data_IF_197184581066
#
_entry.id   IF_197184581066
#
_cell.length_a   1.000
_cell.length_b   1.000
_cell.length_c   1.000
_cell.angle_alpha   90.00
_cell.angle_beta   90.00
_cell.angle_gamma   90.00
#
_symmetry.space_group_name_H-M   'P 1'
#
loop_
_entity.id
_entity.type
_entity.pdbx_description
1 polymer ?
#
# COMPACT_ATOMS: atom_id res chain seq x y z
N UNK A 1 -58.04 -40.61 -13.33
CA UNK A 1 -58.16 -40.17 -11.83
C UNK A 1 -56.80 -40.36 -11.45
N UNK A 2 -55.67 -39.33 -11.70
CA UNK A 2 -54.67 -40.01 -11.55
C UNK A 2 -54.09 -38.45 -11.27
N UNK A 3 -53.77 -37.83 -10.15
CA UNK A 3 -53.23 -36.31 -9.89
C UNK A 3 -51.70 -36.80 -10.05
N UNK A 4 -51.04 -36.09 -10.69
CA UNK A 4 -49.12 -36.32 -10.97
C UNK A 4 -48.84 -34.53 -10.43
N UNK A 5 -48.33 -34.58 -8.86
CA UNK A 5 -47.70 -33.15 -8.38
C UNK A 5 -46.48 -33.36 -9.34
N UNK A 6 -46.82 -31.86 -9.87
CA UNK A 6 -45.09 -31.74 -10.04
C UNK A 6 -43.85 -30.70 -9.35
N UNK A 7 -43.11 -31.29 -8.96
CA UNK A 7 -41.57 -30.90 -8.19
C UNK A 7 -41.10 -29.56 -9.07
N UNK A 8 -41.56 -28.92 -8.42
CA UNK A 8 -40.85 -27.65 -8.99
C UNK A 8 -39.59 -27.46 -8.18
N UNK A 9 -38.55 -27.74 -8.90
CA UNK A 9 -37.26 -27.79 -8.43
C UNK A 9 -36.46 -26.19 -8.82
N UNK A 10 -36.90 -25.07 -7.97
CA UNK A 10 -36.23 -23.54 -7.77
C UNK A 10 -34.67 -24.03 -7.75
N UNK A 11 -34.15 -23.96 -9.06
CA UNK A 11 -33.09 -23.69 -9.35
C UNK A 11 -32.08 -22.19 -9.13
N UNK A 12 -32.01 -22.30 -7.59
CA UNK A 12 -31.15 -21.15 -7.63
C UNK A 12 -29.65 -20.88 -8.58
N UNK A 13 -29.46 -20.18 -9.24
CA UNK A 13 -28.79 -20.24 -10.25
C UNK A 13 -27.37 -19.59 -9.49
N UNK A 14 -26.07 -20.51 -9.14
CA UNK A 14 -25.47 -19.94 -8.66
C UNK A 14 -24.48 -18.97 -9.35
N UNK A 15 -24.86 -17.86 -8.63
CA UNK A 15 -23.79 -17.13 -9.58
C UNK A 15 -21.87 -16.91 -9.59
N UNK A 16 -21.65 -17.17 -11.01
CA UNK A 16 -20.58 -17.38 -11.56
C UNK A 16 -19.41 -16.53 -10.07
N UNK A 17 -19.08 -17.56 -9.54
CA UNK A 17 -17.81 -16.81 -8.57
C UNK A 17 -17.15 -16.06 -9.52
N UNK A 18 -16.52 -14.38 -9.14
CA UNK A 18 -15.64 -13.74 -10.35
C UNK A 18 -14.54 -14.41 -10.24
N UNK A 19 -13.49 -14.84 -11.00
CA UNK A 19 -12.25 -15.73 -10.43
C UNK A 19 -10.95 -14.59 -9.84
N UNK A 20 -11.83 -13.19 -9.75
CA UNK A 20 -10.56 -12.38 -8.72
C UNK A 20 -11.83 -12.09 -7.47
N UNK A 21 -12.13 -12.81 -7.00
CA UNK A 21 -12.71 -12.48 -5.95
C UNK A 21 -11.46 -12.48 -4.64
N UNK A 22 -11.33 -11.17 -4.12
CA UNK A 22 -10.32 -11.25 -3.03
C UNK A 22 -10.89 -11.95 -1.52
N UNK A 23 -11.62 -11.93 -1.61
CA UNK A 23 -12.34 -12.90 -0.21
C UNK A 23 -12.00 -14.44 -0.45
N UNK A 24 -12.11 -14.72 -1.19
CA UNK A 24 -11.87 -16.28 -1.56
C UNK A 24 -10.40 -16.84 -1.02
N UNK A 25 -9.95 -15.79 -0.74
CA UNK A 25 -8.35 -15.81 0.17
C UNK A 25 -8.24 -15.25 1.20
N UNK A 26 -9.29 -14.64 1.49
CA UNK A 26 -8.81 -13.83 2.85
C UNK A 26 -8.84 -14.39 4.48
N UNK A 27 -8.50 -14.07 5.43
CA UNK A 27 -7.87 -14.66 6.54
C UNK A 27 -9.36 -13.97 7.08
N UNK A 28 -9.96 -14.43 8.25
CA UNK A 28 -11.35 -13.83 9.29
C UNK A 28 -11.50 -12.38 9.38
N UNK A 29 -9.92 -12.30 10.57
CA UNK A 29 -9.55 -10.94 10.40
C UNK A 29 -9.71 -10.02 9.64
N UNK A 30 -9.48 -10.16 8.64
CA UNK A 30 -9.25 -9.19 7.55
C UNK A 30 -10.19 -8.63 6.55
N UNK A 31 -11.47 -10.01 7.36
CA UNK A 31 -12.88 -9.86 6.37
C UNK A 31 -13.56 -8.62 7.65
N UNK A 32 -13.49 -8.75 9.06
CA UNK A 32 -13.86 -8.34 10.30
C UNK A 32 -13.44 -7.06 10.27
N UNK A 33 -12.01 -6.45 9.63
CA UNK A 33 -11.60 -5.07 9.71
C UNK A 33 -12.12 -4.52 8.46
N UNK A 34 -12.22 -5.34 7.51
CA UNK A 34 -13.02 -4.94 5.91
C UNK A 34 -14.33 -4.44 5.95
N UNK A 35 -14.96 -5.10 6.99
CA UNK A 35 -16.56 -4.57 7.11
C UNK A 35 -16.93 -3.27 7.91
N UNK A 36 -15.75 -3.27 9.11
CA UNK A 36 -15.13 -2.15 9.82
C UNK A 36 -15.16 -0.88 9.19
N UNK A 37 -14.25 -0.71 7.97
CA UNK A 37 -13.70 0.00 6.85
C UNK A 37 -14.70 0.43 6.01
N UNK A 38 -15.75 -0.24 5.97
CA UNK A 38 -16.88 -0.08 4.79
C UNK A 38 -18.01 0.74 5.53
N UNK A 39 -18.23 0.26 6.74
CA UNK A 39 -18.95 1.58 7.89
C UNK A 39 -18.39 2.57 8.34
N UNK A 40 -16.87 2.67 8.80
CA UNK A 40 -16.48 3.88 9.31
C UNK A 40 -14.74 3.84 8.90
N UNK A 41 -14.47 5.20 8.84
CA UNK A 41 -12.93 5.02 8.70
C UNK A 41 -12.37 4.97 9.57
N UNK A 42 -11.01 3.94 9.09
CA UNK A 42 -10.36 3.25 9.80
C UNK A 42 -8.73 3.10 9.93
N UNK A 43 -7.84 3.14 10.37
CA UNK A 43 -6.82 2.98 10.60
C UNK A 43 -6.27 1.88 11.09
N UNK A 44 -5.75 0.54 10.45
CA UNK A 44 -5.45 -1.03 10.54
C UNK A 44 -4.17 -0.59 10.52
N UNK A 45 -3.46 -0.87 12.07
CA UNK A 45 -2.64 -0.96 12.82
C UNK A 45 -2.20 -2.86 12.98
N UNK A 46 -1.50 -3.00 11.66
CA UNK A 46 -0.85 -4.78 11.76
C UNK A 46 0.66 -4.70 11.31
N UNK A 47 1.02 -5.71 11.75
CA UNK A 47 2.50 -6.14 11.93
C UNK A 47 3.05 -6.19 10.29
N UNK A 48 4.13 -6.32 9.99
CA UNK A 48 4.65 -6.28 8.25
C UNK A 48 3.76 -7.89 7.99
N UNK A 49 3.60 -7.80 7.12
CA UNK A 49 3.43 -9.44 6.36
C UNK A 49 2.05 -10.20 6.70
N UNK A 50 1.47 -9.05 7.53
CA UNK A 50 -0.60 -9.23 7.60
C UNK A 50 -1.49 -9.18 6.75
N UNK A 51 -0.93 -8.57 5.92
CA UNK A 51 -1.91 -8.43 4.60
C UNK A 51 -2.29 -7.05 4.56
N UNK A 52 -1.92 -6.51 5.14
CA UNK A 52 -2.87 -4.74 5.03
C UNK A 52 -3.11 -4.56 3.83
N UNK A 53 -2.39 -4.39 2.82
CA UNK A 53 -2.80 -4.40 0.95
C UNK A 53 -3.88 -4.86 0.42
N UNK A 54 -4.00 -6.40 1.34
CA UNK A 54 -5.10 -7.39 1.14
C UNK A 54 -6.28 -6.81 1.92
N UNK A 55 -6.26 -6.48 2.65
CA UNK A 55 -7.49 -5.35 3.42
C UNK A 55 -7.72 -4.73 2.61
N UNK A 56 -6.86 -3.57 2.26
CA UNK A 56 -7.66 -2.65 1.11
C UNK A 56 -7.80 -2.93 -0.09
N UNK A 57 -7.43 -3.95 -0.87
CA UNK A 57 -7.99 -4.27 -1.89
C UNK A 57 -9.67 -5.17 -2.09
N UNK A 58 -9.96 -5.85 -0.57
CA UNK A 58 -11.31 -6.09 -0.41
C UNK A 58 -12.02 -5.50 0.02
N UNK A 59 -11.75 -4.03 0.85
CA UNK A 59 -12.43 -2.58 0.55
C UNK A 59 -12.86 -1.77 -0.73
N UNK A 60 -11.50 -2.02 -1.41
CA UNK A 60 -12.09 -1.43 -3.06
C UNK A 60 -13.29 -2.41 -3.44
N UNK A 61 -13.02 -3.95 -3.66
CA UNK A 61 -13.89 -5.29 -4.07
C UNK A 61 -15.26 -4.40 -3.71
N UNK A 62 -15.63 -4.10 -1.86
CA UNK A 62 -16.85 -3.96 -1.10
C UNK A 62 -17.15 -2.78 -1.69
N UNK A 63 -16.61 -1.24 -1.68
CA UNK A 63 -16.65 -0.43 -2.27
C UNK A 63 -17.04 0.17 -3.54
N UNK A 64 -16.28 -1.31 -4.65
CA UNK A 64 -16.44 -1.06 -6.08
C UNK A 64 -17.93 -0.51 -6.75
N UNK A 65 -19.04 -0.77 -6.26
CA UNK A 65 -19.96 0.23 -6.63
C UNK A 65 -19.85 1.33 -6.54
N UNK A 66 -19.04 2.09 -6.23
CA UNK A 66 -18.90 3.46 -6.22
C UNK A 66 -18.18 3.89 -7.42
N UNK A 67 -16.98 2.70 -7.20
CA UNK A 67 -16.06 3.65 -8.18
C UNK A 67 -15.80 2.95 -9.77
N UNK A 68 -16.97 1.98 -9.63
CA UNK A 68 -16.34 1.18 -11.18
C UNK A 68 -17.09 1.80 -12.34
N UNK A 69 -16.58 2.28 -13.67
CA UNK A 69 -17.29 3.17 -14.54
C UNK A 69 -18.51 2.32 -15.21
N UNK A 70 -19.83 3.10 -15.10
CA UNK A 70 -19.64 4.67 -15.63
C UNK A 70 -19.48 5.85 -14.36
N UNK A 71 -19.09 5.00 -13.14
CA UNK A 71 -19.46 6.28 -12.10
C UNK A 71 -18.21 7.25 -12.22
N UNK A 72 -18.27 8.15 -12.11
CA UNK A 72 -16.98 9.29 -12.34
C UNK A 72 -16.46 9.43 -10.70
N UNK A 73 -16.49 8.74 -9.94
CA UNK A 73 -15.53 8.54 -8.55
C UNK A 73 -14.64 7.82 -8.43
N UNK A 74 -13.59 7.95 -7.76
CA UNK A 74 -11.98 7.06 -7.85
C UNK A 74 -11.98 6.42 -6.90
N UNK A 75 -11.05 5.65 -6.89
CA UNK A 75 -10.16 4.95 -5.72
C UNK A 75 -9.00 5.83 -5.59
N UNK A 76 -8.41 6.45 -4.77
CA UNK A 76 -6.83 7.42 -4.53
C UNK A 76 -6.02 6.15 -3.79
N UNK A 77 -4.79 5.63 -3.85
CA UNK A 77 -3.75 4.83 -3.42
C UNK A 77 -3.08 5.79 -2.92
N UNK A 78 -2.47 6.19 -2.13
CA UNK A 78 -1.25 6.87 -1.72
C UNK A 78 -0.08 6.22 -0.39
N UNK A 79 0.81 5.98 -1.65
CA UNK A 79 2.18 5.12 -0.88
C UNK A 79 3.19 6.26 -1.43
N UNK A 80 3.95 6.28 0.34
CA UNK A 80 5.03 7.29 0.03
C UNK A 80 6.14 7.21 -0.73
N UNK A 81 6.39 6.31 -1.23
CA UNK A 81 7.56 6.09 -2.39
C UNK A 81 7.42 5.98 -3.61
N UNK A 82 8.13 5.94 -4.77
CA UNK A 82 8.13 5.41 -6.14
C UNK A 82 8.20 4.42 -6.05
N UNK A 83 8.68 3.24 -5.43
CA UNK A 83 8.73 1.83 -5.27
C UNK A 83 7.55 1.27 -4.95
N UNK A 84 6.94 2.07 -3.82
CA UNK A 84 5.91 1.05 -3.33
C UNK A 84 4.14 1.80 -4.51
N UNK A 85 4.68 2.71 -4.92
CA UNK A 85 3.43 3.16 -6.24
C UNK A 85 3.41 2.25 -6.97
N UNK A 86 4.32 1.40 -7.51
CA UNK A 86 4.64 0.69 -8.61
C UNK A 86 4.33 -0.55 -7.77
N UNK A 87 4.76 -0.83 -6.49
CA UNK A 87 4.55 -2.57 -6.24
C UNK A 87 2.86 -2.66 -5.83
N UNK A 88 1.92 -1.52 -4.94
CA UNK A 88 0.71 -1.49 -4.78
C UNK A 88 -0.16 -1.39 -5.96
N UNK A 89 0.17 -0.24 -7.31
CA UNK A 89 -1.00 -0.73 -8.18
C UNK A 89 -0.37 -2.14 -8.62
N UNK A 90 0.69 -2.72 -8.69
CA UNK A 90 0.83 -4.42 -9.47
C UNK A 90 -0.06 -5.11 -8.96
N UNK A 91 -0.12 -5.20 -7.27
CA UNK A 91 -0.73 -5.67 -6.15
C UNK A 91 -2.58 -5.72 -6.21
N UNK A 92 -3.06 -4.32 -6.75
CA UNK A 92 -4.01 -4.15 -6.55
C UNK A 92 -4.42 -4.74 -8.07
N UNK A 93 -3.65 -4.43 -9.57
CA UNK A 93 -4.62 -4.81 -10.36
C UNK A 93 -4.19 -6.33 -10.93
N UNK A 94 -3.45 -7.22 -9.90
CA UNK A 94 -3.55 -8.43 -10.24
C UNK A 94 -4.35 -9.23 -9.34
N UNK A 95 -4.98 -8.56 -8.17
CA UNK A 95 -6.13 -8.73 -7.28
C UNK A 95 -7.68 -8.46 -7.60
N UNK A 96 -7.68 -7.23 -8.62
CA UNK A 96 -8.71 -7.36 -8.72
C UNK A 96 -9.21 -7.02 -10.36
N UNK A 97 -10.56 -6.91 -10.91
CA UNK A 97 -10.81 -6.41 -12.18
C UNK A 97 -10.78 -4.82 -12.22
N UNK A 98 -10.30 -4.27 -11.56
CA UNK A 98 -10.38 -2.81 -11.84
C UNK A 98 -9.22 -2.52 -12.95
N UNK A 99 -9.61 -1.22 -13.43
CA UNK A 99 -8.46 -0.59 -14.52
C UNK A 99 -7.58 0.15 -13.20
N UNK A 100 -6.33 0.09 -13.41
CA UNK A 100 -5.35 0.22 -12.40
C UNK A 100 -4.23 1.25 -12.96
N UNK A 101 -4.15 2.78 -12.56
CA UNK A 101 -3.29 3.67 -13.45
C UNK A 101 -2.27 4.02 -11.91
N UNK A 102 -0.90 4.02 -12.05
CA UNK A 102 -0.01 4.79 -10.96
C UNK A 102 0.77 5.87 -11.88
N UNK A 103 1.10 7.05 -10.71
CA UNK A 103 1.57 8.16 -11.46
C UNK A 103 3.19 8.32 -10.13
N UNK A 104 3.82 8.64 -10.87
CA UNK A 104 4.78 9.28 -9.55
C UNK A 104 5.83 10.43 -10.31
N UNK A 105 6.79 10.84 -9.66
CA UNK A 105 7.88 12.04 -9.63
C UNK A 105 7.24 13.33 -10.22
N UNK A 106 8.36 14.33 -10.70
CA UNK A 106 8.13 15.40 -11.02
C UNK A 106 8.21 16.03 -13.03
N UNK A 107 8.33 14.78 -13.03
CA UNK A 107 8.91 14.99 -14.79
C UNK A 107 8.13 14.86 -15.68
N UNK A 108 7.69 16.20 -16.32
CA UNK A 108 6.98 15.61 -18.09
C UNK A 108 5.22 15.14 -17.56
N UNK A 109 4.79 15.24 -16.22
CA UNK A 109 3.20 15.00 -16.61
C UNK A 109 2.54 16.06 -16.12
N UNK A 110 3.02 17.49 -16.11
CA UNK A 110 2.04 18.43 -16.06
C UNK A 110 0.74 18.16 -16.59
N UNK A 111 0.04 17.49 -16.76
CA UNK A 111 -1.41 17.33 -17.45
C UNK A 111 -1.97 18.35 -16.61
N UNK A 112 -2.98 18.59 -17.88
CA UNK A 112 -4.22 20.01 -17.66
C UNK A 112 -5.17 18.74 -16.73
N UNK A 113 -6.11 19.44 -16.91
CA UNK A 113 -7.20 19.56 -16.31
C UNK A 113 -8.24 18.68 -16.95
N UNK A 114 -8.20 18.54 -18.59
CA UNK A 114 -8.54 17.44 -19.90
C UNK A 114 -8.02 16.55 -19.64
N UNK A 115 -6.29 16.10 -19.36
CA UNK A 115 -6.09 15.21 -19.33
C UNK A 115 -6.30 14.35 -18.19
N UNK A 116 -6.84 15.31 -16.94
CA UNK A 116 -6.96 14.32 -15.22
C UNK A 116 -8.33 13.87 -15.35
N UNK A 117 -9.33 14.45 -16.49
CA UNK A 117 -10.94 13.85 -16.67
C UNK A 117 -10.69 12.72 -17.20
N UNK A 118 -9.77 12.73 -18.35
CA UNK A 118 -9.72 11.56 -19.22
C UNK A 118 -9.20 10.72 -18.13
N UNK A 119 -8.69 10.41 -17.58
CA UNK A 119 -7.57 9.55 -16.36
C UNK A 119 -8.94 9.21 -15.58
N UNK A 120 -9.51 10.27 -15.12
CA UNK A 120 -10.56 9.71 -14.00
C UNK A 120 -12.07 8.94 -14.63
N UNK A 121 -12.04 8.96 -15.74
CA UNK A 121 -13.10 8.50 -16.82
C UNK A 121 -12.90 7.00 -17.18
N UNK A 122 -11.57 6.99 -17.32
CA UNK A 122 -10.52 5.56 -17.92
C UNK A 122 -10.56 4.84 -16.62
N UNK A 123 -10.23 4.74 -15.40
CA UNK A 123 -9.40 4.52 -14.26
C UNK A 123 -10.04 4.52 -13.25
N UNK A 124 -10.33 3.46 -12.67
CA UNK A 124 -11.49 2.59 -11.50
C UNK A 124 -10.42 3.58 -10.32
N UNK A 125 -8.97 2.91 -10.06
CA UNK A 125 -8.12 3.26 -8.86
C UNK A 125 -6.69 3.80 -9.32
N UNK A 126 -6.28 5.10 -8.97
CA UNK A 126 -5.14 5.46 -9.33
C UNK A 126 -3.91 5.69 -7.76
N UNK A 127 -2.72 5.07 -8.25
CA UNK A 127 -1.99 4.88 -7.27
C UNK A 127 -0.96 5.83 -7.43
N UNK A 128 -0.62 6.80 -6.22
CA UNK A 128 0.23 8.02 -6.51
C UNK A 128 0.64 8.27 -4.99
N UNK A 129 1.72 8.83 -5.66
CA UNK A 129 2.36 9.56 -4.16
C UNK A 129 1.51 10.78 -3.60
N UNK A 130 1.40 11.23 -2.20
CA UNK A 130 0.98 11.78 -1.99
C UNK A 130 1.22 12.82 -2.19
N UNK A 131 2.38 13.83 -2.59
CA UNK A 131 2.94 15.17 -3.63
C UNK A 131 1.89 15.11 -4.83
N UNK A 132 1.39 14.33 -5.33
CA UNK A 132 1.17 14.36 -6.70
C UNK A 132 -0.24 14.52 -6.76
N UNK A 133 -1.08 13.69 -5.63
CA UNK A 133 -2.53 14.09 -5.28
C UNK A 133 -2.58 15.67 -4.90
N UNK A 134 -1.50 15.80 -3.88
CA UNK A 134 -1.73 17.27 -3.00
C UNK A 134 -1.62 18.34 -4.42
N UNK A 135 -0.76 18.57 -4.92
CA UNK A 135 -0.34 19.10 -6.59
C UNK A 135 -1.64 19.38 -6.65
N UNK A 136 -2.46 18.03 -7.32
CA UNK A 136 -3.68 17.88 -8.19
C UNK A 136 -4.74 18.66 -7.59
N UNK A 137 -4.90 18.42 -5.99
CA UNK A 137 -5.89 19.14 -5.62
C UNK A 137 -5.60 20.81 -5.20
N UNK A 138 -4.65 21.51 -5.02
CA UNK A 138 -4.40 22.58 -5.44
C UNK A 138 -4.45 23.22 -6.45
N UNK A 139 -4.37 22.58 -7.42
CA UNK A 139 -4.97 23.24 -8.99
C UNK A 139 -6.12 22.83 -9.68
N UNK A 140 -7.20 22.46 -8.54
CA UNK A 140 -8.54 21.85 -9.00
C UNK A 140 -8.30 20.76 -10.19
N UNK A 141 -7.06 20.14 -10.65
CA UNK A 141 -7.21 19.25 -11.76
C UNK A 141 -8.34 17.87 -10.90
N UNK A 142 -8.25 17.84 -9.82
CA UNK A 142 -9.04 16.37 -9.39
C UNK A 142 -9.41 17.28 -7.99
N UNK A 143 -11.18 17.34 -7.75
CA UNK A 143 -11.81 17.13 -7.07
C UNK A 143 -11.61 16.49 -5.64
N UNK A 144 -11.80 16.66 -4.49
CA UNK A 144 -12.20 15.58 -2.83
C UNK A 144 -13.58 15.06 -3.27
N UNK A 145 -14.19 15.56 -3.72
CA UNK A 145 -15.47 15.35 -4.57
C UNK A 145 -15.74 14.41 -5.28
N UNK A 146 -14.80 13.89 -6.09
CA UNK A 146 -14.65 12.78 -6.87
C UNK A 146 -13.83 12.01 -6.68
N UNK A 147 -13.62 11.53 -5.40
CA UNK A 147 -12.37 10.59 -4.65
C UNK A 147 -13.97 9.75 -3.94
N UNK A 148 -14.13 8.20 -4.05
CA UNK A 148 -14.70 7.90 -3.44
C UNK A 148 -14.34 7.57 -1.91
N UNK A 149 -13.18 6.84 -2.25
CA UNK A 149 -12.20 5.89 -1.32
C UNK A 149 -11.36 6.32 -1.19
N UNK A 150 -10.11 6.96 -0.47
CA UNK A 150 -9.22 7.42 -0.32
C UNK A 150 -8.21 6.84 0.86
N UNK A 151 -7.23 5.75 0.31
CA UNK A 151 -6.41 5.11 0.85
C UNK A 151 -4.99 5.48 1.50
N UNK A 152 -4.29 5.46 2.66
CA UNK A 152 -2.86 6.19 3.21
C UNK A 152 -2.12 5.24 3.33
N UNK A 153 -1.26 4.25 2.78
CA UNK A 153 0.10 3.28 3.17
C UNK A 153 0.94 4.01 3.85
N UNK A 154 1.40 3.41 4.32
CA UNK A 154 2.12 3.76 5.54
C UNK A 154 1.82 5.38 6.03
N UNK A 155 0.54 4.76 6.99
CA UNK A 155 0.01 6.56 7.10
C UNK A 155 0.41 7.41 8.24
N UNK A 156 1.10 6.47 9.16
CA UNK A 156 1.81 7.11 10.16
C UNK A 156 3.13 8.56 9.93
N UNK A 157 3.77 8.18 8.55
CA UNK A 157 4.63 9.31 8.28
C UNK A 157 3.10 10.53 7.75
N UNK A 158 2.18 10.53 8.15
CA UNK A 158 1.05 12.20 8.47
C UNK A 158 1.43 12.72 9.58
N UNK A 159 2.21 11.89 11.10
CA UNK A 159 2.38 13.03 11.95
C UNK A 159 4.18 12.93 12.46
N UNK A 160 4.85 12.88 11.25
CA UNK A 160 6.24 12.77 11.36
C UNK A 160 6.83 14.22 11.10
N UNK A 161 5.67 14.73 10.49
CA UNK A 161 6.09 16.41 10.10
C UNK A 161 4.49 17.18 9.82
N UNK A 162 4.47 17.89 10.27
CA UNK A 162 3.48 19.12 10.48
C UNK A 162 2.73 19.48 9.00
N UNK A 163 3.80 19.64 8.31
CA UNK A 163 4.05 19.87 6.81
C UNK A 163 3.99 18.41 5.78
N UNK A 164 4.05 17.33 5.97
CA UNK A 164 3.79 15.84 5.80
C UNK A 164 2.45 15.83 4.74
N UNK A 165 2.48 15.64 3.34
CA UNK A 165 1.60 15.85 2.47
C UNK A 165 0.29 15.11 2.45
N UNK A 166 0.19 13.85 3.40
CA UNK A 166 -0.68 13.39 3.83
C UNK A 166 -1.44 14.56 4.59
N UNK A 167 -0.98 15.05 6.15
CA UNK A 167 -1.88 15.91 6.81
C UNK A 167 -1.88 17.27 5.97
N UNK A 168 -1.46 17.73 5.09
CA UNK A 168 -1.62 18.55 4.18
C UNK A 168 -3.18 18.67 3.41
N UNK A 169 -3.37 17.25 2.54
CA UNK A 169 -4.65 17.14 1.58
C UNK A 169 -5.53 16.65 3.26
N UNK A 170 -5.42 16.28 4.07
CA UNK A 170 -6.87 16.41 5.22
C UNK A 170 -7.37 17.45 5.55
N UNK A 171 -6.14 18.45 5.63
CA UNK A 171 -6.61 19.63 6.51
C UNK A 171 -7.39 20.78 5.55
N UNK A 172 -6.25 21.14 4.60
CA UNK A 172 -6.86 22.30 2.77
C UNK A 172 -8.14 21.21 2.16
N UNK A 173 -8.56 20.01 2.18
CA UNK A 173 -9.56 19.20 1.11
C UNK A 173 -10.58 18.65 1.88
N UNK A 174 -9.96 17.45 2.51
CA UNK A 174 -11.10 16.48 3.09
C UNK A 174 -11.94 17.02 4.29
N UNK A 175 -11.77 18.14 5.01
CA UNK A 175 -12.59 18.89 6.28
C UNK A 175 -13.25 19.92 5.33
N UNK A 176 -13.44 20.36 4.24
CA UNK A 176 -13.93 21.30 3.41
C UNK A 176 -14.63 20.71 2.55
N UNK A 177 -14.94 19.81 2.22
CA UNK A 177 -15.58 19.09 1.47
C UNK A 177 -16.91 18.31 2.66
N UNK A 178 -18.28 18.82 1.52
CA UNK A 178 -19.70 18.36 2.77
C UNK A 178 -20.18 16.73 1.93
N UNK A 179 -19.32 16.02 1.35
CA UNK A 179 -19.49 14.56 1.11
C UNK A 179 -18.00 13.93 0.96
N UNK A 180 -16.85 13.83 2.39
CA UNK A 180 -15.88 13.43 2.25
C UNK A 180 -15.76 11.94 1.71
N UNK A 181 -14.91 11.37 0.80
CA UNK A 181 -14.32 9.86 0.79
C UNK A 181 -14.68 9.09 1.92
N UNK A 182 -14.50 8.01 2.02
CA UNK A 182 -14.17 6.77 2.68
C UNK A 182 -12.86 6.94 2.73
N UNK A 183 -12.15 7.15 4.17
CA UNK A 183 -10.74 7.09 4.49
C UNK A 183 -10.28 5.53 5.04
N UNK A 184 -9.21 4.86 4.62
CA UNK A 184 -9.21 4.00 5.12
C UNK A 184 -6.84 4.11 5.11
N UNK A 185 -6.53 4.21 6.28
CA UNK A 185 -4.98 4.33 6.80
C UNK A 185 -4.60 2.94 6.83
N UNK A 186 -3.33 2.57 6.88
CA UNK A 186 -2.34 1.29 6.81
C UNK A 186 -1.20 1.67 7.43
N UNK A 187 -0.69 1.27 8.74
CA UNK A 187 0.41 0.98 9.29
C UNK A 187 1.50 -0.13 9.89
N UNK A 188 2.41 -0.30 10.34
CA UNK A 188 2.91 -1.33 10.49
C UNK A 188 3.34 -1.00 12.16
N UNK A 189 3.44 0.51 12.26
CA UNK A 189 3.72 0.94 13.42
C UNK A 189 2.75 2.33 13.79
N UNK A 190 2.53 2.90 14.41
CA UNK A 190 1.13 4.05 14.99
C UNK A 190 2.34 4.71 15.57
N UNK A 191 3.72 4.94 15.41
CA UNK A 191 4.74 6.20 16.06
C UNK A 191 5.66 5.93 14.82
N UNK A 192 5.56 7.43 14.80
CA UNK A 192 7.03 8.02 14.25
C UNK A 192 7.83 8.47 14.54
N UNK A 193 9.57 8.03 14.99
CA UNK A 193 10.04 8.36 15.53
C UNK A 193 10.98 7.43 16.62
N UNK A 194 12.20 8.01 17.42
CA UNK A 194 12.73 7.20 18.21
C UNK A 194 12.20 7.74 19.66
N UNK A 195 10.60 7.75 19.66
CA UNK A 195 10.22 8.26 20.78
C UNK A 195 10.22 7.03 21.87
N UNK A 196 11.12 7.61 23.15
CA UNK A 196 11.21 6.07 23.72
C UNK A 196 9.53 5.21 24.19
N UNK A 197 9.66 4.17 24.88
CA UNK A 197 8.68 3.49 25.84
C UNK A 197 8.13 3.56 26.45
N UNK A 198 7.39 5.17 26.23
CA UNK A 198 6.38 5.61 27.56
C UNK A 198 5.12 5.36 26.69
N UNK A 199 4.30 4.87 27.53
CA UNK A 199 2.98 4.23 27.29
C UNK A 199 2.01 5.82 27.04
N UNK A 200 2.22 6.52 28.15
CA UNK A 200 1.92 8.06 27.35
C UNK A 200 1.61 8.52 26.24
N UNK A 201 3.09 8.40 25.77
CA UNK A 201 3.68 8.71 24.34
C UNK A 201 2.82 7.85 23.54
N UNK A 202 2.55 6.87 22.97
CA UNK A 202 1.82 6.16 22.78
C UNK A 202 0.69 6.59 22.43
N UNK A 203 -0.46 6.76 23.40
CA UNK A 203 -1.81 6.83 23.37
C UNK A 203 -1.88 8.04 22.41
N UNK A 204 -0.70 9.02 23.05
CA UNK A 204 -1.03 10.91 22.27
C UNK A 204 -0.91 10.45 20.48
N UNK A 205 0.07 9.27 20.46
CA UNK A 205 0.40 9.24 18.76
C UNK A 205 -0.60 8.88 18.29
N UNK A 206 -1.86 7.34 18.64
CA UNK A 206 -2.32 7.17 18.38
C UNK A 206 -4.03 8.27 18.41
N UNK A 207 -4.06 8.86 18.99
CA UNK A 207 -5.34 9.81 19.08
C UNK A 207 -5.06 11.55 17.62
N UNK A 208 -3.66 11.13 18.18
CA UNK A 208 -3.40 12.39 17.14
C UNK A 208 -3.50 11.48 15.43
N UNK A 209 -3.23 10.80 15.53
CA UNK A 209 -3.52 9.87 13.72
C UNK A 209 -4.87 9.79 13.92
N UNK A 210 -5.93 9.39 14.59
CA UNK A 210 -7.37 9.26 14.80
C UNK A 210 -7.67 10.55 14.39
N UNK A 211 -7.46 11.71 15.08
CA UNK A 211 -7.44 12.88 14.66
C UNK A 211 -7.10 13.70 13.21
N UNK A 212 -5.83 13.31 13.05
CA UNK A 212 -5.72 13.89 11.39
C UNK A 212 -6.14 13.22 10.23
N UNK A 213 -6.41 11.75 10.61
CA UNK A 213 -7.20 10.87 9.50
C UNK A 213 -8.64 10.94 9.79
N UNK A 214 -9.17 11.44 10.91
CA UNK A 214 -10.71 11.41 10.84
C UNK A 214 -10.96 9.99 11.03
N UNK A 215 -10.44 9.10 11.64
CA UNK A 215 -9.84 7.50 11.56
C UNK A 215 -10.05 7.07 12.69
N UNK A 216 -10.79 5.90 13.07
CA UNK A 216 -10.29 4.85 14.40
C UNK A 216 -9.13 3.95 13.66
N UNK A 217 -8.18 4.21 14.80
CA UNK A 217 -7.28 2.87 14.86
C UNK A 217 -7.78 1.40 15.17
N UNK A 218 -7.61 0.38 14.33
CA UNK A 218 -7.86 -0.51 14.86
C UNK A 218 -6.73 -1.93 14.61
N UNK A 219 -6.58 -2.71 15.47
CA UNK A 219 -5.80 -3.91 15.55
C UNK A 219 -6.08 -5.03 15.95
N UNK A 220 -5.91 -6.20 15.63
CA UNK A 220 -6.41 -7.62 15.89
C UNK A 220 -5.51 -7.76 17.04
N UNK A 221 -5.64 -8.58 18.26
CA UNK A 221 -4.78 -9.57 19.25
C UNK A 221 -4.04 -10.42 18.81
N UNK A 222 -2.76 -10.39 19.56
CA UNK A 222 -1.96 -11.12 18.68
C UNK A 222 -1.88 -12.67 19.29
N UNK A 223 -2.42 -12.93 19.64
CA UNK A 223 -3.00 -14.69 19.70
C UNK A 223 -3.66 -14.77 18.25
N UNK A 224 -4.30 -13.94 17.82
CA UNK A 224 -5.31 -14.58 16.44
C UNK A 224 -4.32 -14.01 15.61
N UNK A 225 -3.69 -13.34 15.67
CA UNK A 225 -2.65 -13.28 14.24
C UNK A 225 -1.55 -14.32 14.69
N UNK A 226 -0.73 -14.81 15.40
CA UNK A 226 -0.25 -15.29 15.55
C UNK A 226 -0.25 -17.14 15.24
N UNK A 227 -1.72 -17.07 15.26
CA UNK A 227 -2.13 -18.24 14.55
C UNK A 227 -2.41 -18.99 13.32
N UNK A 228 -2.46 -17.70 12.54
CA UNK A 228 -2.21 -17.57 10.82
C UNK A 228 -1.31 -16.68 10.41
N UNK A 229 -0.67 -16.06 10.81
CA UNK A 229 0.60 -15.42 10.17
C UNK A 229 1.87 -16.37 10.69
N UNK A 230 2.95 -16.74 9.80
CA UNK A 230 4.09 -17.24 10.34
C UNK A 230 5.22 -16.09 11.07
N UNK A 231 5.05 -16.41 11.71
CA UNK A 231 6.17 -15.59 12.70
C UNK A 231 7.40 -15.94 11.81
N UNK A 232 7.68 -14.76 11.88
CA UNK A 232 9.27 -14.94 11.02
C UNK A 232 10.64 -15.33 11.91
N UNK A 233 10.91 -16.67 11.28
CA UNK A 233 12.17 -17.09 11.79
C UNK A 233 13.18 -16.32 12.28
N UNK A 234 13.97 -16.02 13.61
CA UNK A 234 15.12 -15.60 13.65
C UNK A 234 16.09 -15.99 13.89
N UNK A 235 17.23 -15.81 12.66
CA UNK A 235 18.45 -16.81 12.73
C UNK A 235 19.35 -15.42 13.78
N UNK A 236 19.99 -15.84 14.64
CA UNK A 236 20.81 -14.87 15.46
C UNK A 236 22.72 -15.42 14.78
N UNK A 237 23.02 -14.94 14.15
CA UNK A 237 24.41 -14.99 14.09
C UNK A 237 25.60 -14.68 15.23
N UNK A 238 25.86 -15.65 15.92
CA UNK A 238 27.03 -14.83 16.74
C UNK A 238 28.60 -15.01 15.89
N UNK A 239 29.05 -13.79 15.54
CA UNK A 239 30.08 -13.84 15.07
C UNK A 239 31.43 -13.43 16.29
N UNK A 240 32.54 -14.79 16.57
CA UNK A 240 33.27 -14.60 17.40
C UNK A 240 34.60 -13.32 16.99
N UNK A 241 34.80 -13.10 17.72
CA UNK A 241 36.34 -12.00 17.29
C UNK A 241 37.44 -12.75 16.25
N UNK A 242 37.35 -12.08 15.39
CA UNK A 242 37.77 -12.94 14.18
C UNK A 242 39.44 -12.01 14.48
N UNK A 243 40.05 -13.22 14.37
CA UNK A 243 41.45 -12.95 13.56
C UNK A 243 42.04 -12.57 12.27
N UNK A 244 42.16 -11.49 12.48
CA UNK A 244 42.18 -10.96 10.74
C UNK A 244 42.91 -10.97 9.56
N UNK A 245 43.51 -12.77 9.46
CA UNK A 245 44.30 -13.39 8.75
C UNK A 245 43.57 -14.25 7.72
N UNK A 246 42.07 -14.64 8.13
CA UNK A 246 41.42 -15.44 7.12
C UNK A 246 40.42 -14.92 6.58
N UNK A 247 39.78 -13.95 7.37
CA UNK A 247 38.47 -13.42 6.17
C UNK A 247 38.65 -12.96 4.94
N UNK A 248 39.83 -11.97 4.82
CA UNK A 248 39.42 -10.98 3.45
C UNK A 248 39.49 -12.08 2.19
N UNK A 249 40.31 -13.45 2.40
CA UNK A 249 40.14 -14.51 1.29
C UNK A 249 38.38 -14.84 0.90
N UNK A 250 37.73 -15.10 2.14
CA UNK A 250 36.71 -16.09 1.95
C UNK A 250 35.43 -15.01 2.16
N UNK A 251 35.45 -14.09 2.29
CA UNK A 251 34.55 -12.75 1.81
C UNK A 251 34.79 -12.17 0.77
N UNK A 252 36.15 -11.64 0.05
CA UNK A 252 36.20 -11.66 -1.03
C UNK A 252 35.41 -12.61 -2.27
N UNK A 253 35.62 -13.82 -2.23
CA UNK A 253 35.30 -14.88 -3.02
C UNK A 253 33.79 -14.81 -2.70
N UNK A 254 32.97 -15.26 -1.88
CA UNK A 254 31.54 -14.35 -1.66
C UNK A 254 31.03 -13.54 -2.01
N UNK A 255 31.74 -12.22 -2.02
CA UNK A 255 31.36 -11.03 -2.23
C UNK A 255 31.54 -10.72 -3.96
N UNK A 256 32.45 -11.56 -4.36
CA UNK A 256 32.59 -11.61 -6.11
C UNK A 256 31.81 -12.73 -6.61
N UNK A 257 30.93 -13.36 -6.28
CA UNK A 257 30.05 -14.36 -6.40
C UNK A 257 28.72 -13.78 -6.25
N UNK A 258 28.89 -12.78 -5.36
CA UNK A 258 27.40 -11.87 -4.96
C UNK A 258 27.28 -10.88 -6.28
N UNK A 259 27.97 -10.57 -6.19
CA UNK A 259 28.69 -9.28 -7.39
C UNK A 259 28.11 -10.01 -8.84
N UNK A 260 29.10 -11.32 -9.06
CA UNK A 260 28.37 -12.14 -10.31
C UNK A 260 27.28 -12.07 -10.50
N UNK A 261 26.56 -12.65 -9.36
CA UNK A 261 24.73 -12.96 -9.63
C UNK A 261 24.06 -11.89 -9.51
N UNK A 262 24.76 -10.54 -8.69
CA UNK A 262 23.83 -9.39 -9.11
C UNK A 262 23.78 -9.27 -10.51
N UNK A 263 24.87 -9.25 -11.14
CA UNK A 263 25.13 -8.57 -12.54
C UNK A 263 24.50 -9.63 -13.08
N UNK A 264 24.78 -10.39 -13.47
CA UNK A 264 23.83 -11.66 -13.83
C UNK A 264 22.03 -11.01 -14.04
N UNK A 265 21.53 -11.00 -12.84
CA UNK A 265 20.31 -10.76 -12.61
C UNK A 265 20.07 -9.16 -13.23
N UNK A 266 21.12 -8.28 -13.20
CA UNK A 266 21.05 -6.80 -13.30
C UNK A 266 20.94 -6.77 -15.51
N UNK A 267 21.77 -8.02 -15.78
CA UNK A 267 22.07 -8.05 -17.23
C UNK A 267 20.77 -8.65 -17.80
N UNK A 268 20.25 -9.73 -17.46
CA UNK A 268 18.91 -10.27 -17.44
C UNK A 268 18.04 -9.05 -18.04
N UNK A 269 17.92 -8.12 -16.38
CA UNK A 269 16.57 -7.69 -16.37
C UNK A 269 16.77 -6.03 -17.20
N UNK A 270 17.82 -5.49 -18.01
CA UNK A 270 18.31 -4.57 -18.72
C UNK A 270 18.51 -4.93 -20.19
N UNK A 271 18.34 -6.30 -20.36
CA UNK A 271 18.15 -6.62 -21.94
C UNK A 271 17.37 -5.86 -23.12
N UNK A 272 18.38 -4.66 -23.62
CA UNK A 272 17.37 -3.55 -24.36
C UNK A 272 17.42 -2.19 -24.11
N UNK A 273 18.55 -1.62 -23.36
CA UNK A 273 18.70 -0.54 -22.66
C UNK A 273 20.13 0.29 -23.24
N UNK A 274 20.29 0.84 -24.68
CA UNK A 274 21.51 1.41 -24.75
C UNK A 274 22.65 1.92 -23.78
N UNK A 275 22.34 2.38 -22.49
CA UNK A 275 22.80 3.17 -21.10
C UNK A 275 23.06 2.44 -19.86
N UNK A 276 23.58 1.43 -20.26
CA UNK A 276 23.44 0.62 -19.10
C UNK A 276 24.27 1.11 -17.88
N UNK A 277 25.78 1.55 -18.29
CA UNK A 277 26.54 1.47 -17.32
C UNK A 277 26.49 2.86 -16.33
N UNK A 278 25.76 3.94 -16.71
CA UNK A 278 25.26 5.22 -15.78
C UNK A 278 24.46 4.82 -14.76
N UNK A 279 23.57 3.84 -15.48
CA UNK A 279 22.26 3.34 -14.78
C UNK A 279 22.51 2.41 -13.39
N UNK A 280 23.56 1.56 -13.91
CA UNK A 280 24.31 0.86 -12.86
C UNK A 280 24.87 1.29 -11.81
N UNK A 281 25.48 1.97 -12.08
CA UNK A 281 26.10 2.88 -10.98
C UNK A 281 25.16 3.71 -9.76
N UNK A 282 24.14 4.18 -10.47
CA UNK A 282 23.32 4.89 -9.41
C UNK A 282 22.03 3.63 -9.05
N UNK A 283 22.15 2.06 -9.78
CA UNK A 283 21.09 1.26 -9.03
C UNK A 283 21.78 0.75 -8.06
N UNK A 284 23.36 0.91 -7.88
CA UNK A 284 24.17 0.35 -6.91
C UNK A 284 24.19 0.86 -5.63
N UNK A 285 24.29 2.36 -5.55
CA UNK A 285 23.70 3.16 -4.68
C UNK A 285 22.60 3.53 -4.09
N UNK A 286 21.57 2.74 -4.68
CA UNK A 286 20.07 2.48 -4.10
C UNK A 286 20.15 1.25 -3.04
N UNK A 287 20.74 0.14 -4.13
CA UNK A 287 20.84 -1.84 -3.48
C UNK A 287 21.68 -1.68 -1.77
N UNK A 288 22.38 -0.80 -2.23
CA UNK A 288 23.82 -1.29 -1.37
C UNK A 288 24.02 0.10 -0.18
N UNK A 289 23.37 0.89 -0.22
CA UNK A 289 23.43 2.35 0.79
C UNK A 289 23.05 1.90 2.19
N UNK A 290 22.10 1.08 2.33
CA UNK A 290 21.16 0.00 3.23
C UNK A 290 22.02 -0.70 4.09
N UNK A 291 23.52 -1.52 3.64
CA UNK A 291 24.19 -2.29 4.43
C UNK A 291 25.40 -1.45 4.47
N UNK A 292 25.66 -0.19 4.40
CA UNK A 292 26.48 0.32 4.67
C UNK A 292 26.47 1.52 5.99
N UNK A 293 26.33 1.41 7.20
CA UNK A 293 26.28 2.05 7.89
C UNK A 293 27.80 2.08 8.59
N UNK A 294 28.41 3.38 8.39
CA UNK A 294 29.94 3.63 8.95
C UNK A 294 29.91 3.56 10.67
N UNK A 295 30.48 2.17 11.33
CA UNK A 295 31.08 2.33 12.22
C UNK A 295 31.78 3.30 12.71
N UNK A 296 31.54 4.36 13.00
CA UNK A 296 32.07 5.76 13.70
C UNK A 296 31.50 6.37 14.84
#
# INVERSE_FOLDING_TARGET
MAEGEGDGETSAAAAARDPKDPRTIARKYQLDLCKRAVEENIVVYLGTGCGKTHIAVLLMYELGHLIRKPSREVCIFLAPTIPLVRQQAMVIANSTNFKVQHYYGSGKNSRDHQAWEKEMDEFEVLVMTPQILLHNLRHCFIKMSSIALLIFDECHHAQAQKRHPYAQIMKEFYNNVDKPPRVFGMTASPISGKGGSNKLNYTKCINSLEELLNAKVCSVDNVELESVVASPEIEVYLYGPVSHSNLTATYSKELDVFKLQSECILRESLYGFKDSQKKLKSLWSCILWPFFIPLW
#
